data_IF_750929633318
#
_entry.id   IF_750929633318
#
_cell.length_a   1.000
_cell.length_b   1.000
_cell.length_c   1.000
_cell.angle_alpha   90.00
_cell.angle_beta   90.00
_cell.angle_gamma   90.00
#
_symmetry.space_group_name_H-M   'P 1'
#
loop_
_entity.id
_entity.type
_entity.pdbx_description
1 polymer ?
#
# COMPACT_ATOMS: atom_id res chain seq x y z
N UNK A 1 4.20 3.97 3.87
CA UNK A 1 5.25 4.94 4.46
C UNK A 1 6.70 3.94 4.51
N UNK A 2 8.16 4.60 4.00
CA UNK A 2 9.49 4.12 4.22
C UNK A 2 9.63 4.56 5.50
N UNK A 3 10.14 2.83 5.98
CA UNK A 3 10.53 3.33 7.29
C UNK A 3 12.19 3.94 7.54
N UNK A 4 12.79 3.51 6.69
CA UNK A 4 13.94 4.64 6.44
C UNK A 4 14.48 6.22 5.87
N UNK A 5 13.12 6.51 5.92
CA UNK A 5 13.03 7.85 4.90
C UNK A 5 12.66 8.81 6.71
N UNK A 6 13.55 9.80 7.61
CA UNK A 6 12.62 10.53 8.23
C UNK A 6 11.88 11.95 7.82
N UNK A 7 10.75 12.66 8.65
CA UNK A 7 9.60 12.95 8.75
C UNK A 7 8.55 12.62 8.06
N UNK A 8 6.99 13.47 8.41
CA UNK A 8 6.33 13.43 7.75
C UNK A 8 6.13 13.38 6.11
N UNK A 9 6.87 14.20 5.49
CA UNK A 9 7.11 14.44 3.59
C UNK A 9 6.87 13.67 3.12
N UNK A 10 6.75 13.80 1.89
CA UNK A 10 7.38 13.13 0.54
C UNK A 10 8.61 13.59 0.19
N UNK A 11 9.94 12.54 0.14
CA UNK A 11 10.70 12.85 -0.58
C UNK A 11 11.08 12.08 -1.47
N UNK A 12 12.07 12.55 -2.60
CA UNK A 12 11.91 12.55 -3.75
C UNK A 12 13.64 11.05 -3.60
N UNK A 13 13.56 10.05 -3.51
CA UNK A 13 14.84 8.97 -3.26
C UNK A 13 14.98 8.09 -4.76
N UNK A 14 16.40 8.13 -5.11
CA UNK A 14 16.62 7.42 -6.41
C UNK A 14 16.66 5.81 -5.97
N UNK A 15 15.64 5.22 -6.28
CA UNK A 15 15.53 3.40 -6.01
C UNK A 15 15.97 2.72 -6.92
N UNK A 16 17.00 1.35 -6.69
CA UNK A 16 17.07 0.36 -7.35
C UNK A 16 15.78 -0.63 -6.99
N UNK A 17 15.79 -1.92 -7.45
CA UNK A 17 14.63 -2.54 -7.60
C UNK A 17 14.51 -3.13 -6.25
N UNK A 18 13.08 -2.93 -5.78
CA UNK A 18 12.56 -2.90 -4.68
C UNK A 18 11.27 -2.73 -4.11
N UNK A 19 10.64 -1.98 -2.83
CA UNK A 19 9.40 -1.78 -2.42
C UNK A 19 9.18 -0.59 -2.97
N UNK A 20 7.77 -0.61 -3.86
CA UNK A 20 7.64 0.49 -4.72
C UNK A 20 8.09 0.90 -6.09
N UNK A 21 9.63 0.16 -6.52
CA UNK A 21 9.65 0.47 -7.49
C UNK A 21 10.11 -1.51 -8.12
N UNK A 22 9.12 -2.00 -8.96
CA UNK A 22 9.40 -3.47 -9.66
C UNK A 22 10.83 -3.82 -10.33
N UNK A 23 11.47 -3.25 -10.51
CA UNK A 23 12.78 -3.17 -11.26
C UNK A 23 12.94 -3.86 -12.91
N UNK A 24 11.81 -3.16 -13.42
CA UNK A 24 11.44 -4.18 -14.97
C UNK A 24 10.46 -3.07 -15.76
N UNK A 25 10.85 -3.43 -17.31
CA UNK A 25 10.20 -2.96 -18.27
C UNK A 25 8.70 -3.66 -19.17
N UNK A 26 7.99 -3.11 -19.34
CA UNK A 26 7.04 -3.86 -19.91
C UNK A 26 7.40 -3.62 -21.29
N UNK A 27 7.23 -4.44 -22.52
CA UNK A 27 7.49 -4.47 -23.71
C UNK A 27 6.52 -5.48 -24.40
N UNK A 28 5.78 -4.89 -25.32
CA UNK A 28 4.88 -5.27 -25.93
C UNK A 28 5.60 -5.86 -27.73
N UNK A 29 5.88 -7.35 -27.76
CA UNK A 29 6.64 -7.98 -29.05
C UNK A 29 5.58 -9.31 -29.29
N UNK A 30 5.55 -9.11 -30.95
CA UNK A 30 4.75 -10.65 -31.01
C UNK A 30 3.68 -10.86 -30.81
N UNK A 31 2.65 -9.72 -30.30
CA UNK A 31 1.65 -9.81 -30.24
C UNK A 31 1.50 -9.80 -28.10
N UNK A 32 2.34 -10.19 -27.77
CA UNK A 32 2.35 -10.35 -26.37
C UNK A 32 2.83 -9.34 -25.42
N UNK A 33 2.77 -9.57 -24.44
CA UNK A 33 3.34 -8.21 -23.16
C UNK A 33 4.31 -9.35 -22.55
N UNK A 34 5.35 -8.95 -22.58
CA UNK A 34 6.94 -9.59 -21.76
C UNK A 34 7.19 -8.38 -20.57
N UNK A 35 7.46 -9.20 -19.42
CA UNK A 35 8.52 -8.41 -18.66
C UNK A 35 10.04 -8.30 -18.49
N UNK A 36 10.28 -7.46 -18.75
CA UNK A 36 12.24 -8.14 -18.62
C UNK A 36 12.77 -6.96 -17.15
N UNK A 37 13.34 -7.95 -16.84
CA UNK A 37 14.50 -7.07 -15.53
C UNK A 37 15.98 -6.97 -16.27
N UNK A 38 16.51 -5.67 -16.29
CA UNK A 38 17.66 -5.20 -16.39
C UNK A 38 18.30 -5.21 -15.44
N UNK A 39 19.85 -5.57 -15.06
CA UNK A 39 20.91 -5.03 -14.09
C UNK A 39 20.46 -3.43 -13.86
N UNK A 40 20.61 -2.87 -12.84
CA UNK A 40 21.03 -1.48 -12.44
C UNK A 40 20.02 -0.38 -12.85
N UNK A 41 18.65 -0.70 -13.54
CA UNK A 41 17.51 -0.08 -13.11
C UNK A 41 17.46 0.83 -11.70
N UNK A 42 17.13 2.07 -12.12
CA UNK A 42 17.24 2.68 -11.02
C UNK A 42 16.03 3.67 -11.61
N UNK A 43 15.06 4.07 -10.94
CA UNK A 43 13.83 5.48 -11.00
C UNK A 43 13.96 6.16 -9.48
N UNK A 44 14.00 7.39 -9.80
CA UNK A 44 13.63 8.62 -8.72
C UNK A 44 12.19 8.60 -8.80
N UNK A 45 11.66 8.67 -7.37
CA UNK A 45 10.06 8.28 -6.71
C UNK A 45 9.82 8.92 -5.87
N UNK A 46 8.98 9.63 -5.24
CA UNK A 46 8.54 10.04 -4.24
C UNK A 46 7.87 9.26 -3.11
N UNK A 47 8.55 8.60 -2.21
CA UNK A 47 8.18 8.07 -0.98
C UNK A 47 7.73 9.21 0.28
N UNK A 48 6.83 8.77 0.59
CA UNK A 48 6.28 9.30 2.27
C UNK A 48 7.33 8.69 3.42
N UNK A 49 8.19 9.84 4.73
CA UNK A 49 8.41 9.39 5.28
C UNK A 49 7.82 8.42 6.37
N UNK A 50 8.40 8.39 7.48
CA UNK A 50 8.20 7.13 8.77
C UNK A 50 7.30 7.41 9.83
N UNK A 51 7.63 9.16 9.75
CA UNK A 51 6.74 9.73 10.92
C UNK A 51 5.13 9.79 10.19
N UNK A 52 4.00 10.03 11.13
CA UNK A 52 2.39 9.78 11.34
C UNK A 52 2.20 11.59 11.20
N UNK A 53 1.74 11.42 9.86
CA UNK A 53 1.43 13.26 9.56
C UNK A 53 -0.66 13.45 9.56
N UNK A 54 -0.85 14.17 9.61
CA UNK A 54 -2.71 14.70 9.63
C UNK A 54 -2.78 14.73 8.32
N UNK A 55 -2.48 14.49 6.98
CA UNK A 55 -2.43 14.30 5.77
C UNK A 55 -2.27 13.16 5.18
N UNK A 56 -1.85 11.99 6.38
CA UNK A 56 -2.09 10.52 5.58
C UNK A 56 -3.40 9.95 5.78
N UNK A 57 -3.69 9.68 5.05
CA UNK A 57 -5.43 9.17 4.90
C UNK A 57 -5.65 7.92 5.41
N UNK A 58 -4.68 6.86 5.49
CA UNK A 58 -5.22 5.82 6.17
C UNK A 58 -3.75 4.93 6.80
N UNK A 59 -3.73 3.98 7.62
CA UNK A 59 -2.74 3.56 8.72
C UNK A 59 -2.91 2.18 8.92
N UNK A 60 -2.06 1.38 7.83
CA UNK A 60 -1.96 -0.29 8.36
C UNK A 60 -1.62 -0.41 9.90
N UNK A 61 -2.50 -0.87 10.65
CA UNK A 61 -1.60 -1.77 12.08
C UNK A 61 -2.24 -3.32 12.04
N UNK A 62 -1.45 -3.43 12.99
CA UNK A 62 -1.28 -4.87 13.57
C UNK A 62 -1.53 -4.92 14.69
N UNK A 63 -2.41 -5.82 14.86
CA UNK A 63 -2.87 -6.55 16.42
C UNK A 63 -1.49 -6.97 16.77
N UNK A 64 -1.20 -6.58 18.67
CA UNK A 64 -0.06 -7.44 19.10
C UNK A 64 -0.59 -8.21 20.81
N UNK A 65 -1.39 -7.34 20.81
CA UNK A 65 -2.45 -7.80 21.91
C UNK A 65 -4.19 -7.40 21.59
N UNK A 66 -5.06 -8.56 22.85
CA UNK A 66 -6.21 -8.09 22.46
C UNK A 66 -6.78 -7.35 24.04
N UNK A 67 -7.38 -6.25 23.94
CA UNK A 67 -8.28 -5.75 25.18
C UNK A 67 -9.53 -6.50 25.44
N UNK A 68 -9.93 -5.78 25.94
CA UNK A 68 -11.65 -6.57 26.79
C UNK A 68 -12.57 -6.60 26.06
N UNK A 69 -12.96 -5.38 24.70
CA UNK A 69 -13.56 -4.98 24.01
C UNK A 69 -12.90 -5.49 22.70
N UNK A 70 -14.37 -6.59 22.04
CA UNK A 70 -13.96 -7.02 20.39
C UNK A 70 -14.16 -5.76 19.73
N UNK A 71 -13.10 -6.04 18.35
CA UNK A 71 -12.66 -4.86 17.57
C UNK A 71 -14.14 -4.30 17.01
N UNK A 72 -14.81 -5.38 16.64
CA UNK A 72 -16.43 -5.48 16.01
C UNK A 72 -17.24 -4.97 16.56
N UNK A 73 -17.18 -4.58 17.77
CA UNK A 73 -18.09 -4.11 18.90
C UNK A 73 -17.85 -2.17 18.48
N UNK A 74 -16.21 -1.87 18.21
CA UNK A 74 -16.01 -0.68 18.15
C UNK A 74 -16.19 -0.15 17.09
N UNK A 75 -15.87 -1.18 15.87
CA UNK A 75 -16.23 -0.51 14.05
C UNK A 75 -17.34 -0.58 14.05
N UNK A 76 -18.40 -1.43 14.58
CA UNK A 76 -20.01 -1.32 14.04
C UNK A 76 -20.97 -0.54 14.31
N UNK A 77 -20.74 0.39 15.44
CA UNK A 77 -21.11 1.60 15.65
C UNK A 77 -20.95 2.96 15.10
N UNK A 78 -19.87 2.61 13.76
CA UNK A 78 -20.03 4.12 13.24
C UNK A 78 -19.83 4.49 11.64
N UNK A 79 -20.19 3.77 11.10
CA UNK A 79 -19.80 4.21 9.66
C UNK A 79 -20.03 3.51 8.82
N UNK A 80 -20.93 2.58 7.74
CA UNK A 80 -21.04 2.39 6.49
C UNK A 80 -20.83 0.70 5.69
N UNK A 81 -21.29 0.18 5.98
CA UNK A 81 -21.01 -0.44 4.79
C UNK A 81 -22.67 -1.59 4.85
N UNK A 82 -22.81 -0.42 3.53
CA UNK A 82 -24.12 -1.00 2.81
C UNK A 82 -23.31 -2.47 2.22
N UNK A 83 -23.23 -3.42 2.63
CA UNK A 83 -23.26 -4.69 1.97
C UNK A 83 -24.38 -4.83 1.61
N UNK A 84 -24.66 -5.06 0.04
CA UNK A 84 -25.77 -5.28 -0.61
C UNK A 84 -26.25 -6.90 -0.85
N UNK A 85 -27.48 -7.35 -0.10
CA UNK A 85 -28.47 -8.30 -0.50
C UNK A 85 -28.10 -9.00 -1.57
N UNK A 86 -27.64 -10.70 -1.51
CA UNK A 86 -27.02 -11.18 -3.33
C UNK A 86 -27.35 -12.54 -2.33
N UNK A 87 -28.35 -13.13 -2.72
CA UNK A 87 -28.75 -13.75 -3.73
C UNK A 87 -29.25 -15.70 -2.30
N UNK A 88 -30.77 -15.40 -2.15
CA UNK A 88 -30.96 -16.96 -1.93
C UNK A 88 -32.16 -17.38 -3.03
N UNK A 89 -31.22 -18.21 -3.79
CA UNK A 89 -31.74 -19.12 -5.02
C UNK A 89 -32.13 -20.51 -4.09
N UNK A 90 -33.32 -20.30 -4.14
CA UNK A 90 -34.28 -21.82 -4.23
C UNK A 90 -33.98 -22.60 -5.59
#
# INVERSE_FOLDING_TARGET
MRADLDGGGRKKVLVSPSTGFKGHKIVKKKGGRYRYTYDGLRKRRAFRGNIISSDTRQINLKIVESGNKSLSDIFSSGGGDDAGDGDGAE
#
